data_IF_345714856570
#
_entry.id   IF_345714856570
#
_cell.length_a   1.000
_cell.length_b   1.000
_cell.length_c   1.000
_cell.angle_alpha   90.00
_cell.angle_beta   90.00
_cell.angle_gamma   90.00
#
_symmetry.space_group_name_H-M   'P 1'
#
loop_
_entity.id
_entity.type
_entity.pdbx_description
1 polymer ?
#
# COMPACT_ATOMS: atom_id res chain seq x y z
N UNK A 1 21.78 14.58 1.50
CA UNK A 1 20.96 13.21 1.26
C UNK A 1 19.81 12.74 1.34
N UNK A 2 19.30 12.39 0.35
CA UNK A 2 17.65 11.74 1.07
C UNK A 2 17.23 10.31 0.87
N UNK A 3 16.94 9.71 1.70
CA UNK A 3 16.84 8.26 2.62
C UNK A 3 15.00 8.27 2.36
N UNK A 4 15.06 7.17 1.85
CA UNK A 4 13.05 6.65 1.47
C UNK A 4 13.18 5.09 2.11
N UNK A 5 12.26 4.80 3.69
CA UNK A 5 11.95 3.85 3.85
C UNK A 5 10.71 3.75 3.45
N UNK A 6 10.54 2.45 2.99
CA UNK A 6 9.14 1.93 2.68
C UNK A 6 8.66 0.70 3.11
N UNK A 7 7.18 0.47 3.69
CA UNK A 7 6.87 -0.81 3.84
C UNK A 7 5.53 -1.32 2.67
N UNK A 8 5.66 -2.00 2.33
CA UNK A 8 4.63 -2.70 1.24
C UNK A 8 3.60 -2.94 0.78
N UNK A 9 2.72 -2.57 1.77
CA UNK A 9 1.51 -2.85 1.77
C UNK A 9 0.11 -2.01 0.89
N UNK A 10 -1.18 -1.83 0.92
CA UNK A 10 -2.37 -1.16 0.52
C UNK A 10 -1.57 -0.09 2.07
N UNK A 11 -2.13 -0.86 2.84
CA UNK A 11 -1.78 -0.31 4.08
C UNK A 11 -0.47 0.28 4.71
N UNK A 12 0.37 0.00 4.14
CA UNK A 12 1.59 0.53 4.36
C UNK A 12 2.31 1.81 3.73
N UNK A 13 3.53 2.20 4.25
CA UNK A 13 3.41 3.58 4.22
C UNK A 13 5.31 3.98 3.10
N UNK A 14 5.65 5.02 3.40
CA UNK A 14 6.69 5.95 2.77
C UNK A 14 6.76 6.98 3.60
N UNK A 15 8.36 7.28 3.90
CA UNK A 15 8.82 7.99 5.09
C UNK A 15 9.75 8.14 4.54
N UNK A 16 10.48 9.67 4.33
CA UNK A 16 12.17 10.46 4.28
C UNK A 16 12.75 11.02 5.70
N UNK A 17 11.75 10.73 6.32
CA UNK A 17 12.24 11.13 7.98
C UNK A 17 11.78 12.57 8.53
N UNK A 18 11.36 13.15 7.37
CA UNK A 18 10.52 15.05 7.95
C UNK A 18 9.08 14.67 7.94
N UNK A 19 8.39 13.56 7.61
CA UNK A 19 7.26 12.70 7.10
C UNK A 19 7.00 11.23 7.13
N UNK A 20 5.59 10.87 7.14
CA UNK A 20 5.37 9.31 7.24
C UNK A 20 4.25 9.73 6.72
N UNK A 21 4.33 8.91 5.60
CA UNK A 21 2.79 8.87 4.51
C UNK A 21 2.25 7.33 4.30
N UNK A 22 1.07 7.36 4.42
CA UNK A 22 0.32 6.07 3.92
C UNK A 22 0.76 5.66 2.42
N UNK A 23 0.44 4.63 2.12
CA UNK A 23 0.94 4.05 0.61
C UNK A 23 -0.12 4.95 -0.13
N UNK A 24 0.19 5.47 -1.54
CA UNK A 24 -0.64 6.15 -2.23
C UNK A 24 -1.55 5.28 -2.91
N UNK A 25 -2.65 5.03 -2.87
CA UNK A 25 -3.72 4.42 -3.56
C UNK A 25 -4.89 4.73 -4.67
N UNK A 26 -5.28 4.42 -4.99
CA UNK A 26 -6.48 4.69 -6.13
C UNK A 26 -7.72 3.53 -6.23
N UNK A 27 -8.68 3.51 -6.43
CA UNK A 27 -9.75 2.57 -6.50
C UNK A 27 -10.14 2.36 -8.21
N UNK A 28 -9.30 1.38 -8.67
CA UNK A 28 -9.79 0.69 -9.63
C UNK A 28 -10.85 -0.04 -9.79
N UNK A 29 -11.34 0.35 -11.03
CA UNK A 29 -12.67 -0.43 -11.34
C UNK A 29 -12.40 -1.86 -11.73
N UNK A 30 -13.02 -2.95 -11.35
CA UNK A 30 -12.48 -3.93 -11.56
C UNK A 30 -13.78 -4.91 -12.37
N UNK A 31 -15.22 -4.34 -11.55
CA UNK A 31 -15.95 -5.07 -12.59
C UNK A 31 -17.30 -4.00 -12.31
N UNK A 32 -17.84 -3.56 -13.79
CA UNK A 32 -18.67 -3.19 -14.50
C UNK A 32 -20.20 -3.70 -13.43
N UNK A 33 -20.97 -2.54 -12.92
CA UNK A 33 -22.40 -3.08 -12.32
C UNK A 33 -23.31 -3.44 -13.78
N UNK A 34 -24.05 -4.35 -13.52
CA UNK A 34 -24.36 -5.13 -14.00
C UNK A 34 -26.21 -5.32 -13.90
N UNK A 35 -26.81 -4.74 -15.21
CA UNK A 35 -28.40 -4.53 -14.68
C UNK A 35 -29.01 -5.10 -15.20
N UNK A 36 -30.05 -5.43 -15.13
CA UNK A 36 -31.07 -6.47 -15.15
C UNK A 36 -32.76 -5.74 -15.28
N UNK A 37 -33.15 -6.01 -16.37
CA UNK A 37 -34.65 -5.56 -16.41
C UNK A 37 -35.44 -5.57 -15.36
N UNK A 38 -36.34 -5.84 -14.53
CA UNK A 38 -36.86 -5.54 -13.26
C UNK A 38 -38.52 -6.11 -14.29
N UNK A 39 -38.48 -7.68 -13.61
CA UNK A 39 -39.68 -8.35 -13.77
C UNK A 39 -40.62 -8.19 -13.01
N UNK A 40 -41.90 -8.79 -13.38
CA UNK A 40 -43.12 -8.96 -12.13
C UNK A 40 -43.22 -10.72 -12.04
N UNK A 41 -44.02 -11.25 -10.99
CA UNK A 41 -44.26 -12.17 -10.76
C UNK A 41 -44.46 -13.55 -11.92
N UNK A 42 -44.83 -12.93 -12.49
CA UNK A 42 -45.06 -13.55 -14.22
C UNK A 42 -44.21 -13.61 -15.31
N UNK A 43 -43.14 -12.85 -14.98
CA UNK A 43 -41.74 -12.86 -15.60
C UNK A 43 -41.71 -11.36 -17.07
N UNK A 44 -42.83 -10.66 -16.83
CA UNK A 44 -43.22 -9.40 -18.09
C UNK A 44 -42.63 -8.57 -16.82
N UNK A 45 -41.44 -7.45 -18.26
CA UNK A 45 -41.09 -6.37 -17.63
C UNK A 45 -41.95 -5.20 -17.56
N UNK A 46 -41.42 -4.84 -15.94
CA UNK A 46 -41.94 -3.35 -15.11
C UNK A 46 -41.82 -2.38 -16.31
N UNK A 47 -43.22 -1.20 -16.45
CA UNK A 47 -42.46 -0.21 -16.79
C UNK A 47 -43.33 0.94 -16.21
N UNK A 48 -42.57 2.09 -15.84
CA UNK A 48 -42.07 2.76 -14.95
C UNK A 48 -43.27 4.04 -15.58
N UNK A 49 -44.14 3.88 -14.61
CA UNK A 49 -45.85 4.54 -15.04
C UNK A 49 -45.98 5.72 -14.42
N UNK A 50 -44.96 6.69 -14.39
CA UNK A 50 -44.84 8.48 -14.04
C UNK A 50 -43.28 8.69 -14.38
N UNK A 51 -43.08 10.28 -14.04
CA UNK A 51 -41.97 10.58 -14.03
C UNK A 51 -41.47 10.96 -15.08
N UNK A 52 -40.32 11.58 -15.55
CA UNK A 52 -39.06 11.67 -16.62
C UNK A 52 -38.86 10.83 -17.53
N UNK A 53 -38.79 9.39 -16.66
CA UNK A 53 -38.45 7.86 -17.29
C UNK A 53 -40.32 6.95 -17.66
N UNK A 54 -40.89 7.69 -17.46
CA UNK A 54 -42.27 7.20 -17.90
C UNK A 54 -42.15 6.07 -19.11
N UNK A 55 -43.15 5.12 -19.80
CA UNK A 55 -42.62 4.32 -20.94
C UNK A 55 -41.48 3.18 -20.84
N UNK A 56 -40.64 3.43 -19.78
CA UNK A 56 -39.29 2.76 -20.23
C UNK A 56 -39.52 1.22 -19.35
N UNK A 57 -38.11 0.75 -19.31
CA UNK A 57 -38.37 -0.77 -18.68
C UNK A 57 -37.42 -0.31 -17.38
N UNK A 58 -37.92 -1.04 -15.95
CA UNK A 58 -37.35 -0.59 -15.11
C UNK A 58 -36.10 -1.34 -14.89
N UNK A 59 -35.09 -0.97 -14.74
CA UNK A 59 -33.80 -1.64 -14.54
C UNK A 59 -33.23 -1.90 -13.02
N UNK A 60 -33.26 -2.63 -12.18
CA UNK A 60 -32.49 -3.16 -11.13
C UNK A 60 -30.57 -3.87 -11.33
N UNK A 61 -29.96 -3.16 -10.28
CA UNK A 61 -28.90 -3.40 -10.37
C UNK A 61 -28.89 -5.35 -9.87
N UNK A 62 -28.13 -6.09 -10.41
CA UNK A 62 -28.23 -7.64 -10.62
C UNK A 62 -26.50 -7.39 -9.18
N UNK A 63 -25.50 -6.59 -10.60
CA UNK A 63 -24.27 -6.91 -9.47
C UNK A 63 -23.75 -5.62 -9.42
N UNK A 64 -23.24 -4.85 -8.33
CA UNK A 64 -23.04 -3.65 -8.21
C UNK A 64 -21.64 -4.00 -8.88
N UNK A 65 -20.90 -2.50 -9.00
CA UNK A 65 -19.69 -2.76 -9.49
C UNK A 65 -18.80 -2.93 -8.51
N UNK A 66 -17.38 -3.49 -8.67
CA UNK A 66 -17.03 -3.87 -7.92
C UNK A 66 -15.23 -3.18 -8.26
N UNK A 67 -14.88 -2.58 -6.78
CA UNK A 67 -13.89 -2.20 -7.03
C UNK A 67 -12.45 -2.80 -5.90
N UNK A 68 -11.32 -2.57 -6.64
CA UNK A 68 -9.97 -2.89 -5.66
C UNK A 68 -9.13 -1.69 -5.68
N UNK A 69 -8.55 -1.21 -4.55
CA UNK A 69 -7.40 -0.67 -4.27
C UNK A 69 -6.40 -0.97 -4.59
N UNK A 70 -5.49 0.11 -5.20
CA UNK A 70 -4.23 -0.34 -6.24
C UNK A 70 -2.97 0.68 -5.90
N UNK A 71 -1.87 0.23 -5.81
CA UNK A 71 -0.84 1.43 -5.59
C UNK A 71 -0.83 2.68 -6.70
N UNK A 72 -0.50 3.95 -6.30
CA UNK A 72 -0.61 4.51 -7.22
C UNK A 72 0.68 5.26 -7.72
N UNK A 73 1.21 4.36 -8.93
CA UNK A 73 2.55 4.36 -8.96
C UNK A 73 3.01 5.80 -9.71
N UNK A 74 2.00 6.71 -10.23
CA UNK A 74 2.98 7.89 -10.80
C UNK A 74 2.90 9.05 -9.51
N UNK A 75 2.16 9.20 -8.34
CA UNK A 75 2.20 9.65 -7.59
C UNK A 75 3.13 8.92 -5.93
N UNK A 76 2.94 7.79 -6.10
CA UNK A 76 4.74 7.25 -5.51
C UNK A 76 6.44 7.37 -6.54
N UNK A 77 5.90 7.21 -7.50
CA UNK A 77 7.18 7.75 -8.45
C UNK A 77 7.87 9.32 -7.90
N UNK A 78 6.80 10.35 -8.17
CA UNK A 78 7.22 11.38 -7.96
C UNK A 78 7.46 11.73 -6.79
N UNK A 79 7.14 11.09 -4.99
CA UNK A 79 7.85 11.59 -4.05
C UNK A 79 8.97 10.83 -4.15
N UNK A 80 9.11 9.54 -4.63
CA UNK A 80 11.04 8.70 -4.76
C UNK A 80 11.51 9.48 -5.89
N UNK A 81 11.54 10.77 -6.48
CA UNK A 81 12.31 10.72 -7.40
C UNK A 81 13.22 11.79 -7.19
N UNK A 82 13.58 12.52 -5.78
CA UNK A 82 14.75 13.16 -5.11
C UNK A 82 15.73 12.34 -4.32
N UNK A 83 15.34 10.98 -4.47
CA UNK A 83 16.41 9.84 -3.69
C UNK A 83 17.79 9.45 -3.94
N UNK A 84 18.21 9.45 -3.09
CA UNK A 84 19.34 8.96 -3.16
C UNK A 84 19.55 7.19 -2.73
N UNK A 85 18.86 7.03 -1.84
CA UNK A 85 18.48 5.70 -1.24
C UNK A 85 16.86 5.70 -1.30
N UNK A 86 16.68 4.11 -1.41
CA UNK A 86 15.62 3.82 -0.86
C UNK A 86 15.37 2.33 -0.51
N UNK A 87 15.27 2.57 0.54
CA UNK A 87 15.15 0.83 1.62
C UNK A 87 13.73 -0.09 1.48
N UNK A 88 13.71 -0.68 0.75
CA UNK A 88 11.96 -1.54 0.78
C UNK A 88 12.04 -2.56 1.37
N UNK A 89 11.20 -2.85 2.27
CA UNK A 89 10.87 -3.88 3.44
C UNK A 89 10.51 -5.26 2.05
N UNK A 90 11.31 -6.10 2.14
CA UNK A 90 10.80 -7.29 0.89
C UNK A 90 9.30 -8.29 1.93
N UNK A 91 8.46 -8.47 0.84
CA UNK A 91 7.61 -9.44 1.17
C UNK A 91 8.08 -10.31 2.21
N UNK A 92 7.27 -10.34 3.15
CA UNK A 92 7.42 -11.22 4.53
C UNK A 92 7.26 -12.60 3.66
N UNK A 93 7.60 -13.72 4.82
CA UNK A 93 7.12 -15.29 4.34
C UNK A 93 5.83 -15.66 3.62
N UNK A 94 5.12 -15.70 2.15
CA UNK A 94 4.21 -16.03 1.98
C UNK A 94 3.65 -17.44 2.48
N UNK A 95 4.18 -18.44 2.80
CA UNK A 95 3.86 -19.69 3.21
C UNK A 95 2.25 -19.77 4.36
N UNK A 96 1.64 -20.36 3.61
CA UNK A 96 0.47 -20.05 4.66
C UNK A 96 -0.99 -19.06 3.55
N UNK A 97 0.03 -18.15 3.46
CA UNK A 97 -1.25 -17.26 2.52
C UNK A 97 -1.87 -17.83 1.55
N UNK A 98 -3.52 -17.55 1.13
CA UNK A 98 -3.86 -17.75 -0.05
C UNK A 98 -3.47 -17.08 -1.50
N UNK A 99 -3.39 -18.15 -2.47
CA UNK A 99 -2.69 -17.75 -3.70
C UNK A 99 -2.88 -16.03 -4.42
N UNK A 100 -4.51 -15.48 -3.78
CA UNK A 100 -4.77 -14.62 -3.72
C UNK A 100 -3.98 -13.53 -3.16
N UNK A 101 -3.69 -13.75 -2.06
CA UNK A 101 -2.71 -12.70 -0.82
C UNK A 101 -1.40 -12.27 -1.38
N UNK A 102 -0.95 -13.52 -1.42
CA UNK A 102 0.56 -13.45 -2.03
C UNK A 102 0.44 -13.26 -3.44
N UNK A 103 -0.37 -12.75 -4.60
CA UNK A 103 -0.24 -12.36 -5.51
C UNK A 103 -0.47 -10.83 -5.09
N UNK A 104 -1.24 -10.53 -4.71
CA UNK A 104 -1.70 -9.40 -4.29
C UNK A 104 -0.29 -8.23 -3.87
N UNK A 105 0.16 -9.12 -2.70
CA UNK A 105 1.45 -8.81 -2.45
C UNK A 105 2.69 -8.23 -3.06
N UNK A 106 3.36 -9.65 -3.94
CA UNK A 106 4.29 -9.66 -4.87
C UNK A 106 4.07 -8.14 -6.25
N UNK A 107 2.17 -8.61 -6.01
CA UNK A 107 2.15 -7.55 -7.68
C UNK A 107 2.58 -6.00 -6.57
N UNK A 108 2.36 -5.84 -5.62
CA UNK A 108 3.01 -4.45 -4.93
C UNK A 108 3.99 -3.97 -5.01
N UNK A 109 4.99 -5.19 -4.68
CA UNK A 109 6.05 -5.07 -4.50
C UNK A 109 6.59 -4.97 -5.74
N UNK A 110 6.32 -5.51 -6.71
CA UNK A 110 7.02 -5.64 -7.78
C UNK A 110 6.71 -3.89 -8.59
N UNK A 111 5.18 -3.11 -7.97
CA UNK A 111 5.37 -2.10 -8.45
C UNK A 111 5.78 -1.13 -7.49
N UNK A 112 6.32 -1.39 -5.93
CA UNK A 112 7.10 -0.11 -5.84
C UNK A 112 8.79 -0.40 -6.37
N UNK A 113 9.31 -1.62 -6.87
CA UNK A 113 10.54 -1.83 -6.76
C UNK A 113 10.20 -1.01 -8.32
N UNK A 114 9.58 -1.25 -9.40
CA UNK A 114 9.79 -0.33 -10.31
C UNK A 114 9.75 1.02 -10.25
N UNK A 115 8.62 1.67 -9.20
CA UNK A 115 8.53 3.08 -9.08
C UNK A 115 10.66 3.67 -8.19
N UNK A 116 11.26 2.30 -7.61
CA UNK A 116 12.61 2.85 -7.00
C UNK A 116 13.59 2.97 -7.81
N UNK A 117 13.99 1.65 -8.71
CA UNK A 117 14.45 1.80 -10.10
C UNK A 117 14.45 2.57 -10.96
N UNK A 118 13.25 3.26 -10.98
CA UNK A 118 13.17 4.21 -12.23
C UNK A 118 13.23 5.59 -11.82
N UNK A 119 13.57 6.01 -10.34
CA UNK A 119 14.29 6.68 -9.46
C UNK A 119 15.67 7.17 -9.59
N UNK A 120 16.38 6.48 -10.12
CA UNK A 120 17.70 5.95 -10.30
C UNK A 120 18.33 6.36 -8.77
N UNK A 121 18.04 6.26 -7.55
CA UNK A 121 18.30 6.35 -6.19
C UNK A 121 18.56 4.59 -6.20
N UNK A 122 20.10 4.38 -5.35
CA UNK A 122 20.41 3.22 -4.62
C UNK A 122 19.00 2.42 -4.34
N UNK A 123 18.79 1.08 -4.46
CA UNK A 123 17.48 0.30 -4.25
C UNK A 123 18.25 -0.57 -3.07
N UNK A 124 17.72 -0.60 -1.92
CA UNK A 124 18.20 -1.75 -1.05
C UNK A 124 16.92 -2.57 -0.39
N UNK A 125 16.70 -3.90 -0.47
CA UNK A 125 15.60 -4.71 0.02
C UNK A 125 16.12 -5.34 1.20
N UNK A 126 15.53 -5.54 2.43
CA UNK A 126 15.63 -5.85 3.97
C UNK A 126 14.16 -6.64 4.14
N UNK A 127 14.99 -7.84 4.37
CA UNK A 127 13.89 -8.44 5.50
C UNK A 127 13.21 -8.37 6.54
N UNK A 128 11.75 -8.18 6.99
CA UNK A 128 11.31 -7.70 7.98
C UNK A 128 12.16 -8.28 9.02
N UNK A 129 12.23 -9.76 9.08
CA UNK A 129 13.30 -10.43 10.22
C UNK A 129 14.92 -10.05 10.44
N UNK A 130 15.20 -9.41 10.01
CA UNK A 130 16.63 -8.82 10.06
C UNK A 130 16.34 -7.24 10.29
N UNK A 131 15.45 -6.07 10.17
CA UNK A 131 15.59 -4.43 10.64
C UNK A 131 14.54 -5.19 11.68
N UNK A 132 13.71 -5.45 12.00
CA UNK A 132 12.97 -5.59 13.50
C UNK A 132 13.96 -6.20 14.64
N UNK A 133 14.73 -7.62 14.03
CA UNK A 133 15.74 -7.79 15.06
C UNK A 133 17.13 -6.76 15.32
N UNK A 134 17.10 -6.22 14.30
CA UNK A 134 18.29 -5.09 14.87
C UNK A 134 18.00 -3.85 15.60
N UNK A 135 16.45 -3.76 15.56
CA UNK A 135 15.81 -2.48 16.69
C UNK A 135 14.76 -3.15 17.29
N UNK A 136 15.28 -4.73 17.70
CA UNK A 136 14.60 -5.04 19.16
C UNK A 136 13.23 -4.67 19.20
N UNK A 137 12.64 -5.24 18.00
CA UNK A 137 11.40 -5.25 18.01
C UNK A 137 10.70 -6.54 17.68
N UNK A 138 9.07 -6.65 18.33
CA UNK A 138 8.61 -7.75 18.25
C UNK A 138 7.80 -8.07 17.12
N UNK A 139 6.60 -8.68 17.27
CA UNK A 139 5.60 -8.77 15.89
C UNK A 139 4.55 -8.00 15.84
N UNK A 140 4.28 -7.34 17.28
CA UNK A 140 3.23 -6.49 17.31
C UNK A 140 3.56 -5.16 16.83
N UNK A 141 2.48 -5.32 16.49
CA UNK A 141 2.10 -3.69 15.46
C UNK A 141 2.38 -2.11 16.62
N UNK A 142 2.30 -2.30 17.96
CA UNK A 142 2.27 -1.13 18.51
C UNK A 142 3.64 -0.95 19.24
N UNK A 143 4.46 -1.89 19.40
CA UNK A 143 6.05 -1.74 19.02
C UNK A 143 6.52 -1.46 18.16
N UNK A 144 5.95 -1.39 17.00
CA UNK A 144 6.83 -0.57 16.08
C UNK A 144 6.19 1.35 15.88
N UNK A 145 5.07 1.23 16.40
CA UNK A 145 4.29 2.52 16.31
C UNK A 145 5.17 3.53 17.69
N UNK A 146 5.12 2.85 18.82
CA UNK A 146 6.01 3.31 20.19
C UNK A 146 7.38 3.74 20.02
N UNK A 147 8.00 2.93 18.67
CA UNK A 147 9.75 3.13 19.07
C UNK A 147 9.75 4.20 18.01
N UNK A 148 8.57 4.05 16.81
CA UNK A 148 8.12 5.31 15.71
C UNK A 148 8.17 6.71 16.83
N UNK A 149 7.57 6.68 18.03
CA UNK A 149 7.30 8.01 18.28
C UNK A 149 7.98 8.90 19.29
N UNK A 150 8.67 7.50 19.76
CA UNK A 150 10.21 8.02 20.55
C UNK A 150 10.92 8.48 19.69
N UNK A 151 11.27 7.54 18.65
CA UNK A 151 12.35 8.37 17.63
C UNK A 151 12.07 9.19 16.82
N UNK A 152 10.74 9.60 16.42
CA UNK A 152 10.38 10.86 15.53
C UNK A 152 9.97 11.70 16.26
N UNK A 153 9.72 11.45 17.57
CA UNK A 153 8.62 12.66 18.13
C UNK A 153 7.54 12.91 18.01
N UNK A 154 7.09 12.21 16.70
CA UNK A 154 5.55 12.42 16.04
C UNK A 154 4.49 11.26 16.64
N UNK A 155 3.55 11.81 17.10
CA UNK A 155 2.15 10.50 17.66
C UNK A 155 1.76 10.01 15.71
N UNK A 156 1.97 9.11 16.32
CA UNK A 156 1.18 7.83 14.96
C UNK A 156 -0.32 7.48 16.07
N UNK A 157 -1.24 7.12 14.89
CA UNK A 157 -2.18 5.80 15.13
C UNK A 157 -2.10 4.33 14.93
N UNK A 158 -2.36 3.95 15.65
CA UNK A 158 -2.64 2.34 15.47
C UNK A 158 -3.16 1.76 14.24
N UNK A 159 -3.83 2.87 13.22
CA UNK A 159 -3.93 2.55 12.04
C UNK A 159 -2.90 3.16 10.79
N UNK A 160 -1.86 3.24 11.26
CA UNK A 160 -0.61 3.90 11.28
C UNK A 160 0.59 3.00 11.05
N UNK A 161 0.15 1.74 11.47
CA UNK A 161 1.67 1.50 11.37
C UNK A 161 2.32 1.14 10.43
N UNK A 162 1.86 1.05 9.10
CA UNK A 162 2.83 0.99 7.71
C UNK A 162 3.04 2.55 8.22
N UNK A 163 2.82 3.63 8.11
CA UNK A 163 4.23 4.70 8.08
C UNK A 163 4.91 4.47 9.25
N UNK A 164 4.61 4.23 10.24
CA UNK A 164 5.56 4.03 10.99
C UNK A 164 6.71 3.11 11.15
N UNK A 165 6.20 1.44 10.35
CA UNK A 165 6.83 0.90 10.01
C UNK A 165 7.70 1.18 8.86
N UNK A 166 7.95 2.55 7.82
CA UNK A 166 8.11 3.00 6.83
C UNK A 166 9.53 4.14 7.60
N UNK A 167 9.36 4.33 8.46
CA UNK A 167 10.17 5.56 9.37
C UNK A 167 11.09 4.42 9.99
N UNK A 168 10.79 3.70 10.50
CA UNK A 168 11.61 2.11 11.21
C UNK A 168 12.87 1.91 10.26
N UNK A 169 12.23 1.40 8.84
CA UNK A 169 12.68 0.73 7.26
C UNK A 169 14.29 2.29 7.47
N UNK A 170 13.43 3.00 7.01
CA UNK A 170 14.59 4.25 6.95
C UNK A 170 15.48 4.31 7.96
N UNK A 171 15.21 4.58 9.73
CA UNK A 171 15.68 5.05 10.79
C UNK A 171 16.88 3.80 11.11
N UNK A 172 16.50 2.34 10.77
CA UNK A 172 17.75 1.34 10.59
C UNK A 172 18.92 1.32 9.35
N UNK A 173 18.46 1.72 8.41
CA UNK A 173 19.35 1.99 7.36
C UNK A 173 20.32 3.05 8.21
N UNK A 174 19.86 4.30 8.30
CA UNK A 174 21.01 4.83 8.33
C UNK A 174 21.61 4.57 9.53
N UNK A 175 21.35 4.55 10.80
CA UNK A 175 21.81 4.24 12.18
C UNK A 175 22.69 2.57 12.19
N UNK A 176 22.00 1.91 11.07
CA UNK A 176 22.81 0.10 11.48
C UNK A 176 23.57 -0.16 9.66
N UNK A 177 22.36 0.19 8.92
CA UNK A 177 23.27 -0.06 7.52
C UNK A 177 24.06 0.30 6.98
N UNK A 178 23.83 1.61 6.52
CA UNK A 178 24.92 2.90 6.24
C UNK A 178 25.79 2.97 6.75
N UNK A 179 26.51 2.54 8.19
CA UNK A 179 27.84 2.91 7.88
C UNK A 179 28.49 1.48 8.40
N UNK A 180 27.28 0.60 7.69
CA UNK A 180 28.65 -0.47 7.31
C UNK A 180 29.13 -0.30 5.94
N UNK A 181 28.26 -0.04 4.94
CA UNK A 181 28.66 -0.08 3.79
C UNK A 181 29.57 1.20 3.73
N UNK A 182 29.61 2.22 4.37
CA UNK A 182 30.61 3.48 3.94
C UNK A 182 32.38 2.68 4.74
N UNK A 183 32.37 1.46 5.50
CA UNK A 183 33.27 1.24 5.60
C UNK A 183 33.88 -0.24 4.71
N UNK A 184 32.78 -0.77 3.92
CA UNK A 184 33.69 -1.44 3.44
C UNK A 184 33.65 -0.93 1.46
N UNK A 185 33.68 0.18 2.12
CA UNK A 185 33.99 1.32 0.95
C UNK A 185 35.46 1.88 0.41
#
# INVERSE_FOLDING_TARGET
>A
MTIYGIDIGLSGGVSNGDYDLKMPTYKRLTKKAYMVQKKDAKGKAIITKSGPNKGQKQMVIKSPAKHQNEIDTPVLYKWLNDADYIVIEAPGNTQGNSARVTKTTMTNFGKVLACAELSNAKVIIVPPSQWKKDLDLSKEKQDSIDLCEKLSGRKHKITWDGPAEAYLIRHWFMTVKLPQLEKES
#
